data_IF_771706440790
#
_entry.id   IF_771706440790
#
_cell.length_a   1.000
_cell.length_b   1.000
_cell.length_c   1.000
_cell.angle_alpha   90.00
_cell.angle_beta   90.00
_cell.angle_gamma   90.00
#
_symmetry.space_group_name_H-M   'P 1'
#
loop_
_entity.id
_entity.type
_entity.pdbx_description
1 polymer ?
#
# COMPACT_ATOMS: atom_id res chain seq x y z
N UNK A 1 2.52 19.85 -8.92
CA UNK A 1 2.24 19.11 -7.96
C UNK A 1 0.65 19.57 -7.48
N UNK A 2 -0.36 18.69 -7.82
CA UNK A 2 -1.27 18.71 -7.52
C UNK A 2 -1.96 17.79 -6.28
N UNK A 3 -1.94 17.90 -5.16
CA UNK A 3 -1.94 16.89 -3.85
C UNK A 3 -3.28 15.82 -4.33
N UNK A 4 -4.08 16.00 -5.78
CA UNK A 4 -5.31 15.41 -5.78
C UNK A 4 -4.88 14.05 -6.19
N UNK A 5 -4.02 13.63 -6.98
CA UNK A 5 -3.27 12.35 -7.16
C UNK A 5 -3.25 11.36 -6.28
N UNK A 6 -2.33 11.64 -5.35
CA UNK A 6 -1.59 10.70 -4.06
C UNK A 6 -3.56 10.44 -3.16
N UNK A 7 -3.94 11.62 -3.59
CA UNK A 7 -5.61 11.52 -2.81
C UNK A 7 -6.01 10.33 -3.33
N UNK A 8 -6.50 10.50 -4.79
CA UNK A 8 -7.26 9.47 -5.15
C UNK A 8 -6.39 7.83 -5.40
N UNK A 9 -5.71 7.89 -5.06
CA UNK A 9 -4.62 6.49 -4.79
C UNK A 9 -4.64 5.81 -3.50
N UNK A 10 -4.60 7.03 -2.42
CA UNK A 10 -4.59 6.49 -0.90
C UNK A 10 -6.72 6.31 -0.88
N UNK A 11 -7.27 6.91 -1.26
CA UNK A 11 -9.07 6.80 -1.49
C UNK A 11 -9.36 5.26 -2.16
N UNK A 12 -8.78 4.98 -3.10
CA UNK A 12 -9.01 3.75 -4.05
C UNK A 12 -8.34 2.67 -3.11
N UNK A 13 -7.27 2.71 -2.57
CA UNK A 13 -6.56 1.92 -1.53
C UNK A 13 -7.51 1.75 -0.52
N UNK A 14 -7.90 2.09 0.18
CA UNK A 14 -8.53 2.53 1.33
C UNK A 14 -10.38 1.58 0.86
N UNK A 15 -10.74 1.83 -0.42
CA UNK A 15 -11.71 1.16 -0.55
C UNK A 15 -11.83 0.31 -1.01
N UNK A 16 -10.76 -0.07 -1.22
CA UNK A 16 -10.85 -1.79 -1.24
C UNK A 16 -10.16 -2.46 0.08
N UNK A 17 -9.63 -1.93 0.72
CA UNK A 17 -9.55 -2.59 1.87
C UNK A 17 -10.15 -2.55 3.17
N UNK A 18 -11.20 -1.89 3.10
CA UNK A 18 -12.23 -1.32 3.81
C UNK A 18 -13.40 -2.76 3.72
N UNK A 19 -13.23 -3.45 1.89
CA UNK A 19 -14.26 -4.71 2.00
C UNK A 19 -13.14 -6.13 2.25
N UNK A 20 -12.17 -5.94 2.69
CA UNK A 20 -11.21 -6.65 3.05
C UNK A 20 -11.87 -7.32 4.37
N UNK A 21 -11.69 -9.03 4.88
CA UNK A 21 -12.06 -8.87 6.17
C UNK A 21 -10.43 -9.34 6.60
N UNK A 22 -10.66 -8.93 8.24
CA UNK A 22 -9.73 -9.24 9.00
C UNK A 22 -8.91 -7.88 9.68
N UNK A 23 -7.72 -8.00 9.98
CA UNK A 23 -6.64 -6.82 10.02
C UNK A 23 -5.98 -6.11 8.48
N UNK A 24 -5.83 -4.83 8.27
CA UNK A 24 -5.12 -4.28 7.43
C UNK A 24 -3.73 -3.41 7.69
N UNK A 25 -2.72 -4.24 7.21
CA UNK A 25 -1.47 -3.79 7.50
C UNK A 25 -0.98 -2.55 6.75
N UNK A 26 -0.79 -1.10 7.10
CA UNK A 26 -0.48 -0.21 7.00
C UNK A 26 1.28 0.07 7.31
N UNK A 27 1.77 -0.23 5.72
CA UNK A 27 2.93 0.13 6.03
C UNK A 27 4.14 1.59 4.99
N UNK A 28 4.79 2.21 6.07
CA UNK A 28 4.52 3.33 5.08
C UNK A 28 6.32 3.70 5.76
N UNK A 29 7.11 4.91 5.45
CA UNK A 29 8.07 5.53 6.08
C UNK A 29 7.76 5.59 7.43
N UNK A 30 9.05 6.18 8.11
CA UNK A 30 8.86 6.78 9.49
C UNK A 30 8.48 8.31 9.23
N UNK A 31 8.79 9.01 8.30
CA UNK A 31 8.53 10.47 7.72
C UNK A 31 6.53 10.51 7.33
N UNK A 32 6.38 9.48 7.04
CA UNK A 32 5.29 9.08 6.00
C UNK A 32 4.28 8.91 6.83
N UNK A 33 3.98 8.50 7.86
CA UNK A 33 3.00 7.83 8.46
C UNK A 33 1.50 8.54 7.78
N UNK A 34 0.64 7.32 7.59
CA UNK A 34 -0.40 7.36 7.48
C UNK A 34 -1.69 8.29 8.40
N UNK A 35 -2.56 9.22 8.12
CA UNK A 35 -3.06 9.92 8.74
C UNK A 35 -4.14 9.50 8.89
N UNK A 36 -4.35 8.58 10.02
CA UNK A 36 -5.45 7.19 10.40
C UNK A 36 -6.57 7.69 10.39
N UNK A 37 -7.30 8.68 10.72
CA UNK A 37 -8.65 9.60 11.10
C UNK A 37 -9.10 9.72 9.25
N UNK A 38 -8.39 9.88 8.09
CA UNK A 38 -8.90 10.09 6.80
C UNK A 38 -8.97 8.77 6.34
N UNK A 39 -8.21 7.45 6.28
CA UNK A 39 -8.38 6.63 6.22
C UNK A 39 -10.10 5.80 7.18
N UNK A 40 -10.21 6.04 7.90
CA UNK A 40 -11.62 6.11 8.87
C UNK A 40 -12.86 6.72 7.94
N UNK A 41 -12.50 8.04 7.92
CA UNK A 41 -13.50 8.80 7.06
C UNK A 41 -14.22 7.82 5.79
N UNK A 42 -12.98 7.33 5.26
CA UNK A 42 -13.21 6.08 3.69
C UNK A 42 -13.74 4.83 4.34
N UNK A 43 -13.84 4.88 5.86
CA UNK A 43 -14.76 3.66 5.35
C UNK A 43 -13.69 2.16 6.58
N UNK A 44 -13.06 2.56 6.54
CA UNK A 44 -11.62 1.17 7.25
C UNK A 44 -11.72 1.55 8.46
N UNK A 45 -12.39 0.90 9.20
CA UNK A 45 -12.41 0.78 10.50
C UNK A 45 -11.11 0.64 11.16
N UNK A 46 -11.22 1.69 12.60
CA UNK A 46 -10.09 1.60 13.49
C UNK A 46 -9.61 0.27 13.87
N UNK A 47 -10.67 -0.21 14.40
CA UNK A 47 -9.94 -1.64 14.99
C UNK A 47 -9.49 -2.70 14.55
N UNK A 48 -9.41 -2.51 13.02
CA UNK A 48 -8.98 -2.83 11.81
C UNK A 48 -7.29 -2.76 11.22
N UNK A 49 -7.04 -1.53 11.59
CA UNK A 49 -6.11 -0.40 11.19
C UNK A 49 -4.79 -1.09 11.74
N UNK A 50 -3.92 -1.54 11.35
CA UNK A 50 -2.36 -1.57 12.02
C UNK A 50 -1.18 -1.04 11.27
N UNK A 51 -0.44 -0.25 11.97
CA UNK A 51 0.56 1.11 11.55
C UNK A 51 1.74 0.42 11.69
N UNK A 52 2.65 -0.07 10.57
CA UNK A 52 4.11 -0.10 10.82
C UNK A 52 5.15 0.78 9.93
N UNK A 53 5.80 1.54 10.84
CA UNK A 53 6.59 2.51 10.06
C UNK A 53 8.16 2.04 9.77
N UNK A 54 9.22 1.98 8.71
CA UNK A 54 10.37 1.65 8.78
C UNK A 54 11.02 2.79 8.48
N UNK A 55 12.35 2.44 8.45
CA UNK A 55 13.46 3.57 8.61
C UNK A 55 14.14 2.58 7.10
N UNK A 56 14.54 1.82 6.70
CA UNK A 56 15.07 0.88 6.01
C UNK A 56 13.82 0.41 4.69
N UNK A 57 13.88 0.83 3.29
CA UNK A 57 12.79 -0.05 2.37
C UNK A 57 12.99 -1.46 2.59
N UNK A 58 14.23 -2.21 3.13
CA UNK A 58 14.15 -3.72 2.84
C UNK A 58 13.46 -3.94 4.29
N UNK A 59 13.01 -3.16 5.15
CA UNK A 59 12.11 -3.72 6.19
C UNK A 59 10.65 -3.80 6.21
N UNK A 60 10.26 -2.35 4.87
CA UNK A 60 8.83 -2.43 4.76
C UNK A 60 8.74 -3.31 3.70
N UNK A 61 9.47 -4.23 2.73
CA UNK A 61 9.44 -5.18 1.85
C UNK A 61 9.27 -6.23 3.11
N UNK A 62 10.35 -6.34 3.35
CA UNK A 62 10.14 -7.71 4.42
C UNK A 62 7.93 -7.59 5.29
N UNK A 63 8.29 -6.48 5.88
CA UNK A 63 6.76 -6.11 6.55
C UNK A 63 5.98 -7.05 5.55
N UNK A 64 5.75 -6.16 4.29
CA UNK A 64 4.60 -6.86 3.27
C UNK A 64 4.60 -8.25 3.00
N UNK A 65 5.82 -8.80 2.52
CA UNK A 65 6.20 -10.50 2.27
C UNK A 65 5.60 -11.18 3.59
N UNK A 66 5.97 -10.56 4.72
CA UNK A 66 5.11 -11.29 6.18
C UNK A 66 4.05 -11.62 6.14
N UNK A 67 3.15 -10.23 6.14
CA UNK A 67 1.82 -9.82 5.88
C UNK A 67 1.13 -10.95 5.21
N UNK A 68 1.96 -10.54 3.62
CA UNK A 68 1.19 -11.60 2.52
C UNK A 68 1.26 -13.11 3.13
N UNK A 69 2.03 -13.80 3.84
CA UNK A 69 2.43 -15.32 4.39
C UNK A 69 1.38 -15.47 5.44
N UNK A 70 1.12 -14.62 6.12
CA UNK A 70 0.52 -14.39 7.36
C UNK A 70 -0.94 -14.95 7.21
N UNK A 71 -1.95 -15.81 7.48
CA UNK A 71 -2.99 -15.87 7.85
C UNK A 71 -3.67 -14.73 8.84
N UNK A 72 -2.90 -14.18 9.40
CA UNK A 72 -3.45 -12.89 10.74
C UNK A 72 -3.61 -11.56 10.13
N UNK A 73 -3.21 -11.89 8.63
CA UNK A 73 -3.62 -10.50 8.32
C UNK A 73 -4.76 -10.47 6.71
N UNK A 74 -5.45 -9.62 6.35
CA UNK A 74 -6.51 -9.89 5.56
C UNK A 74 -6.02 -9.14 4.54
N UNK A 75 -5.31 -7.71 4.62
CA UNK A 75 -4.43 -7.07 3.62
C UNK A 75 -3.46 -6.40 3.98
N UNK A 76 -2.35 -5.96 3.21
CA UNK A 76 -1.80 -5.18 3.35
C UNK A 76 -1.55 -3.95 2.22
N UNK A 77 -1.11 -2.85 2.62
CA UNK A 77 -0.54 -1.62 1.96
C UNK A 77 1.05 -1.20 2.03
N UNK A 78 1.68 -1.22 1.27
CA UNK A 78 3.01 -0.90 1.12
C UNK A 78 3.44 0.48 0.67
N UNK A 79 3.05 1.44 0.95
CA UNK A 79 3.30 3.30 0.41
C UNK A 79 5.04 3.11 0.15
N UNK A 80 5.39 3.16 -1.01
CA UNK A 80 6.95 3.44 -1.49
C UNK A 80 7.07 4.01 -2.85
N UNK A 81 7.87 4.26 -3.07
CA UNK A 81 8.52 4.96 -4.61
C UNK A 81 9.27 4.37 -5.14
N UNK A 82 9.99 3.13 -4.71
CA UNK A 82 11.00 2.25 -4.93
C UNK A 82 10.44 0.70 -4.76
N UNK A 83 10.95 0.40 -6.07
CA UNK A 83 10.25 -1.48 -5.93
C UNK A 83 11.34 -1.62 -7.38
N UNK A 84 12.26 -2.65 -6.95
CA UNK A 84 13.02 -3.15 -8.09
C UNK A 84 12.37 -4.32 -8.35
N UNK A 85 12.52 -5.20 -9.60
CA UNK A 85 11.92 -6.50 -10.32
C UNK A 85 12.09 -7.90 -9.04
N UNK A 86 12.91 -7.58 -8.00
CA UNK A 86 13.33 -9.07 -7.66
C UNK A 86 12.39 -9.02 -6.72
N UNK A 87 12.49 -7.31 -5.63
CA UNK A 87 11.82 -7.41 -4.63
C UNK A 87 9.86 -7.21 -4.99
N UNK A 88 9.77 -7.23 -6.54
CA UNK A 88 8.54 -7.15 -7.01
C UNK A 88 8.20 -8.59 -7.20
N UNK A 89 9.00 -10.09 -7.62
CA UNK A 89 9.05 -11.06 -8.02
C UNK A 89 8.82 -12.16 -6.49
N UNK A 90 9.51 -11.40 -5.51
CA UNK A 90 9.48 -11.82 -4.19
C UNK A 90 8.20 -11.40 -3.35
N UNK A 91 7.62 -10.72 -3.29
CA UNK A 91 6.13 -9.88 -2.96
C UNK A 91 4.65 -10.82 -3.70
N UNK A 92 5.28 -11.11 -5.14
CA UNK A 92 4.06 -12.01 -5.86
C UNK A 92 4.26 -13.23 -5.68
N UNK A 93 5.78 -13.91 -5.22
CA UNK A 93 5.54 -15.42 -4.67
C UNK A 93 4.89 -15.16 -3.27
N UNK A 94 5.19 -14.18 -2.17
CA UNK A 94 4.32 -14.20 -1.22
C UNK A 94 2.85 -14.38 -0.90
N UNK A 95 2.61 -13.72 -2.27
CA UNK A 95 0.82 -13.61 -2.36
C UNK A 95 0.32 -14.57 -2.94
N UNK A 96 0.98 -15.39 -3.79
CA UNK A 96 0.61 -16.57 -4.32
C UNK A 96 0.11 -17.48 -3.11
N UNK A 97 -1.15 -18.33 -3.71
CA UNK A 97 -1.85 -19.49 -2.87
C UNK A 97 -1.93 -18.23 -1.82
N UNK A 98 -1.76 -17.13 -1.53
CA UNK A 98 -2.50 -16.60 -0.13
C UNK A 98 -3.91 -15.69 -0.67
N UNK A 99 -4.93 -15.80 0.30
CA UNK A 99 -6.59 -15.24 0.02
C UNK A 99 -6.02 -13.71 0.43
N UNK A 100 -4.89 -13.17 0.86
CA UNK A 100 -4.73 -11.73 1.49
C UNK A 100 -4.80 -10.86 -0.07
N UNK A 101 -5.17 -9.79 0.12
CA UNK A 101 -4.86 -8.08 -1.10
C UNK A 101 -3.30 -7.76 -0.58
N UNK A 102 -2.69 -7.77 -1.54
CA UNK A 102 -1.13 -6.98 -1.53
C UNK A 102 -1.73 -5.37 -2.19
N UNK A 103 -1.32 -4.31 -1.71
CA UNK A 103 -1.30 -3.41 -2.37
C UNK A 103 -0.32 -2.71 -2.44
N UNK A 104 0.37 -2.00 -3.53
CA UNK A 104 1.38 -0.94 -3.09
C UNK A 104 1.05 0.98 -3.79
N UNK A 105 1.21 1.57 -2.64
CA UNK A 105 0.87 2.58 -3.40
C UNK A 105 2.19 3.25 -3.54
N UNK A 106 2.22 3.75 -4.63
CA UNK A 106 3.52 4.89 -5.23
C UNK A 106 3.15 5.93 -5.31
N UNK A 107 3.77 7.13 -5.09
CA UNK A 107 3.87 8.34 -5.50
C UNK A 107 4.47 8.87 -6.60
N UNK A 108 3.81 8.41 -7.55
CA UNK A 108 4.64 8.76 -9.13
C UNK A 108 4.89 10.23 -8.94
N UNK A 109 5.87 10.82 -8.91
CA UNK A 109 6.33 11.89 -9.36
C UNK A 109 6.10 12.00 -11.32
N UNK A 110 5.71 12.57 -12.00
CA UNK A 110 4.69 13.06 -13.38
C UNK A 110 5.94 12.37 -14.28
N UNK A 111 5.53 11.24 -15.55
CA UNK A 111 5.90 11.25 -16.41
C UNK A 111 6.29 12.25 -17.29
N UNK A 112 7.14 12.63 -17.71
CA UNK A 112 7.41 13.88 -19.00
C UNK A 112 6.25 13.37 -19.84
N UNK A 113 6.18 14.97 -20.85
CA UNK A 113 5.11 14.92 -21.41
C UNK A 113 4.72 13.27 -22.76
N UNK A 114 3.29 12.95 -22.47
CA UNK A 114 2.90 11.23 -23.00
C UNK A 114 2.47 12.09 -24.10
N UNK A 115 2.86 10.86 -25.47
CA UNK A 115 2.84 11.43 -26.71
C UNK A 115 1.13 11.19 -26.85
N UNK A 116 0.54 10.63 -26.15
CA UNK A 116 -0.77 10.19 -26.14
C UNK A 116 -2.07 10.61 -25.85
N UNK A 117 -1.64 12.43 -25.88
CA UNK A 117 -2.70 13.44 -25.99
C UNK A 117 -2.69 14.18 -27.26
N UNK A 118 -2.19 13.59 -28.46
CA UNK A 118 -2.53 14.11 -29.55
C UNK A 118 -3.71 13.29 -30.45
N UNK A 119 -5.13 13.69 -30.32
CA UNK A 119 -5.90 13.48 -31.62
C UNK A 119 -6.82 14.89 -31.53
#
# INVERSE_FOLDING_TARGET
MKASDLGAGLALCTLNLSRTNGPVLWISAHAEDVWAPGLHALGLRADRLLQASYRQLADGLWTMEEALRSPASGAAVLQTDRLDMTASRRLQLAAEGSTRVGLLLRNFAEHGPSSAASR
#
